data_IF_835766644668
#
_entry.id   IF_835766644668
#
_cell.length_a   1.000
_cell.length_b   1.000
_cell.length_c   1.000
_cell.angle_alpha   90.00
_cell.angle_beta   90.00
_cell.angle_gamma   90.00
#
_symmetry.space_group_name_H-M   'P 1'
#
loop_
_entity.id
_entity.type
_entity.pdbx_description
1 polymer ?
#
# COMPACT_ATOMS: atom_id res chain seq x y z
N UNK A 1 0.86 21.89 -43.32
CA UNK A 1 0.73 21.79 -41.83
C UNK A 1 0.82 19.63 -42.11
N UNK A 2 2.19 19.71 -41.10
CA UNK A 2 2.59 18.18 -41.02
C UNK A 2 1.30 17.69 -39.91
N UNK A 3 0.52 16.71 -39.98
CA UNK A 3 -0.30 15.98 -39.25
C UNK A 3 0.82 15.34 -38.27
N UNK A 4 0.55 15.50 -36.85
CA UNK A 4 1.42 14.49 -35.73
C UNK A 4 0.59 13.79 -35.73
N UNK A 5 0.06 12.67 -36.16
CA UNK A 5 -0.31 11.16 -35.96
C UNK A 5 -0.15 10.85 -34.51
N UNK A 6 -0.14 11.27 -33.45
CA UNK A 6 0.08 10.33 -31.81
C UNK A 6 -0.58 9.20 -31.94
N UNK A 7 -0.25 8.62 -32.42
CA UNK A 7 -0.55 6.55 -31.85
C UNK A 7 -0.15 6.55 -30.71
N UNK A 8 -1.66 6.81 -29.70
CA UNK A 8 -1.76 6.49 -28.35
C UNK A 8 -1.29 5.13 -28.29
N UNK A 9 -0.30 4.31 -28.17
CA UNK A 9 -0.16 3.06 -27.60
C UNK A 9 -1.21 3.05 -26.29
N UNK A 10 -2.36 2.07 -26.64
CA UNK A 10 -3.28 1.34 -25.59
C UNK A 10 -2.20 1.00 -24.94
N UNK A 11 -2.31 1.17 -23.74
CA UNK A 11 -1.61 0.00 -22.60
C UNK A 11 -2.43 -1.13 -22.09
N UNK A 12 -2.11 -2.35 -22.52
CA UNK A 12 -3.19 -3.26 -22.09
C UNK A 12 -3.06 -3.40 -20.76
N UNK A 13 -4.42 -2.98 -20.04
CA UNK A 13 -4.35 -2.92 -18.63
C UNK A 13 -4.48 -4.55 -18.30
N UNK A 14 -3.30 -4.97 -18.25
CA UNK A 14 -3.82 -6.48 -17.40
C UNK A 14 -4.61 -6.33 -16.46
N UNK A 15 -5.83 -6.98 -16.13
CA UNK A 15 -6.52 -6.84 -14.69
C UNK A 15 -5.29 -7.19 -13.66
N UNK A 16 -4.56 -6.39 -13.18
CA UNK A 16 -3.88 -7.09 -11.76
C UNK A 16 -4.73 -7.70 -10.70
N UNK A 17 -4.60 -8.85 -10.82
CA UNK A 17 -5.70 -9.99 -9.62
C UNK A 17 -4.90 -9.55 -8.77
N UNK A 18 -5.39 -9.37 -7.08
CA UNK A 18 -4.95 -9.28 -6.19
C UNK A 18 -3.86 -9.87 -5.30
N UNK A 19 -2.82 -9.83 -5.40
CA UNK A 19 -2.10 -10.57 -4.63
C UNK A 19 -1.81 -10.86 -3.52
N UNK A 20 -1.99 -11.51 -2.62
CA UNK A 20 -1.81 -11.44 -1.03
C UNK A 20 0.05 -11.61 -1.01
N UNK A 21 0.07 -10.34 -0.11
CA UNK A 21 1.69 -10.32 0.01
C UNK A 21 2.02 -10.15 1.39
N UNK A 22 3.20 -10.51 1.91
CA UNK A 22 3.35 -10.84 3.27
C UNK A 22 4.08 -9.64 3.39
N UNK A 23 3.91 -8.10 3.56
CA UNK A 23 4.88 -6.74 3.82
C UNK A 23 6.00 -7.11 4.61
N UNK A 24 6.28 -8.10 5.45
CA UNK A 24 7.07 -8.34 6.60
C UNK A 24 8.13 -8.97 5.42
N UNK A 25 8.36 -9.42 4.17
CA UNK A 25 9.22 -10.22 3.28
C UNK A 25 9.07 -9.26 2.16
N UNK A 26 8.41 -8.45 1.61
CA UNK A 26 8.02 -7.88 0.38
C UNK A 26 8.05 -6.38 1.01
N UNK A 27 9.34 -5.53 -0.19
CA UNK A 27 9.87 -4.38 -0.17
C UNK A 27 9.34 -3.68 -1.18
N UNK A 28 8.07 -2.67 -0.11
CA UNK A 28 7.47 -1.79 -1.41
C UNK A 28 7.07 -0.50 -0.83
N UNK A 29 6.22 0.09 -1.74
CA UNK A 29 5.85 1.37 -1.32
C UNK A 29 4.10 0.84 -0.23
N UNK A 30 3.65 1.22 1.30
CA UNK A 30 2.93 0.95 1.74
C UNK A 30 2.24 2.30 2.55
N UNK A 31 0.69 2.35 2.58
CA UNK A 31 0.28 3.00 3.47
C UNK A 31 -0.24 2.54 4.44
N UNK A 32 0.27 3.18 5.36
CA UNK A 32 0.00 2.61 7.36
C UNK A 32 -1.20 3.40 7.81
N UNK A 33 -2.63 2.68 8.49
CA UNK A 33 -3.13 3.58 8.55
C UNK A 33 -3.90 3.07 10.27
N UNK A 34 -4.08 3.72 11.29
CA UNK A 34 -4.64 3.79 12.34
C UNK A 34 -6.22 4.19 12.51
N UNK A 35 -6.98 2.77 12.50
CA UNK A 35 -7.91 3.21 12.17
C UNK A 35 -8.71 3.20 14.07
N UNK A 36 -9.48 3.84 14.32
CA UNK A 36 -10.17 4.31 15.53
C UNK A 36 -11.08 2.76 15.90
N UNK A 37 -11.28 2.98 17.18
CA UNK A 37 -12.06 1.67 17.48
C UNK A 37 -13.69 1.70 17.36
N UNK A 38 -13.89 2.37 16.48
CA UNK A 38 -15.32 2.49 15.64
C UNK A 38 -15.35 1.47 14.03
N UNK A 39 -14.20 1.22 13.81
CA UNK A 39 -13.60 0.63 13.16
C UNK A 39 -13.54 1.14 11.21
N UNK A 40 -14.08 2.51 11.63
CA UNK A 40 -14.31 3.39 10.32
C UNK A 40 -13.43 4.79 10.66
N UNK A 41 -13.17 5.25 11.56
CA UNK A 41 -12.37 6.79 11.66
C UNK A 41 -11.16 6.77 11.30
N UNK A 42 -10.24 6.63 10.21
CA UNK A 42 -8.95 7.12 10.23
C UNK A 42 -8.59 7.83 10.87
N UNK A 43 -7.77 7.75 12.40
CA UNK A 43 -6.99 8.62 13.26
C UNK A 43 -5.81 8.79 12.51
N UNK A 44 -4.80 7.86 11.46
CA UNK A 44 -3.46 8.84 11.21
C UNK A 44 -3.38 8.07 10.18
N UNK A 45 -2.42 8.49 9.19
CA UNK A 45 -2.23 7.99 7.81
C UNK A 45 -0.60 8.06 7.64
N UNK A 46 -0.26 6.91 7.21
CA UNK A 46 1.53 7.85 6.80
C UNK A 46 1.84 7.08 5.52
N UNK A 47 2.43 7.38 4.69
CA UNK A 47 2.85 6.46 3.83
C UNK A 47 4.59 6.85 3.49
N UNK A 48 4.80 5.32 3.24
CA UNK A 48 6.24 4.75 3.38
C UNK A 48 7.22 3.98 2.25
N UNK A 49 7.73 4.43 1.67
CA UNK A 49 8.54 4.30 0.76
C UNK A 49 9.29 3.10 0.47
N UNK A 50 9.51 1.73 -0.26
CA UNK A 50 10.81 1.06 -0.16
C UNK A 50 11.18 0.49 1.50
N UNK A 51 10.06 0.29 1.53
CA UNK A 51 10.08 -0.19 3.27
C UNK A 51 9.83 -1.54 3.49
N UNK A 52 10.13 -2.66 4.63
CA UNK A 52 9.30 -3.77 5.08
C UNK A 52 8.24 -3.50 6.34
N UNK A 53 7.41 -3.87 6.07
CA UNK A 53 6.14 -3.68 7.54
C UNK A 53 6.18 -5.21 8.40
N UNK A 54 6.84 -5.43 9.73
CA UNK A 54 6.31 -5.94 10.66
C UNK A 54 5.38 -6.02 11.92
N UNK A 55 4.21 -6.63 11.27
CA UNK A 55 3.37 -6.16 12.63
C UNK A 55 3.29 -7.16 13.56
N UNK A 56 3.53 -7.07 15.25
CA UNK A 56 3.43 -8.09 16.36
C UNK A 56 2.35 -7.43 17.02
N UNK A 57 1.74 -8.53 17.76
CA UNK A 57 1.33 -7.99 18.81
C UNK A 57 2.08 -7.92 20.44
N UNK A 58 1.38 -6.94 20.88
CA UNK A 58 2.07 -6.28 22.04
C UNK A 58 1.42 -7.04 23.53
N UNK A 59 0.29 -7.80 23.37
CA UNK A 59 -0.91 -7.90 24.11
C UNK A 59 -2.25 -7.27 23.89
N UNK A 60 -2.91 -7.32 25.29
CA UNK A 60 -4.32 -6.66 25.12
C UNK A 60 -4.49 -5.89 24.23
N UNK A 61 -5.25 -6.21 23.22
CA UNK A 61 -5.34 -5.02 21.86
C UNK A 61 -4.33 -4.51 21.63
N UNK A 62 -3.26 -5.14 21.64
CA UNK A 62 -2.51 -3.47 21.69
C UNK A 62 -1.42 -4.06 20.24
N UNK A 63 -1.19 -3.51 19.45
CA UNK A 63 -0.33 -3.78 18.08
C UNK A 63 0.55 -2.66 17.88
N UNK A 64 1.83 -3.22 17.58
CA UNK A 64 3.06 -2.61 16.78
C UNK A 64 3.23 -2.74 15.41
N UNK A 65 3.53 -1.87 14.86
CA UNK A 65 3.93 -1.70 13.33
C UNK A 65 5.98 -1.14 13.41
N UNK A 66 6.59 -2.42 13.23
CA UNK A 66 7.80 -2.12 12.93
C UNK A 66 8.05 -1.48 11.49
N UNK A 67 8.83 -0.41 10.95
CA UNK A 67 8.74 0.12 9.29
C UNK A 67 10.75 -0.02 9.37
N UNK A 68 10.74 -0.61 8.38
CA UNK A 68 12.43 -1.06 7.85
C UNK A 68 12.68 -0.23 6.69
#
# INVERSE_FOLDING_TARGET
MKEVNQEIKEINQIPEEPKLIDPSQDLGNYIVQIIGEDGKSVLKQLMVNKCTIKISSLGEGSTCAEIK
#
